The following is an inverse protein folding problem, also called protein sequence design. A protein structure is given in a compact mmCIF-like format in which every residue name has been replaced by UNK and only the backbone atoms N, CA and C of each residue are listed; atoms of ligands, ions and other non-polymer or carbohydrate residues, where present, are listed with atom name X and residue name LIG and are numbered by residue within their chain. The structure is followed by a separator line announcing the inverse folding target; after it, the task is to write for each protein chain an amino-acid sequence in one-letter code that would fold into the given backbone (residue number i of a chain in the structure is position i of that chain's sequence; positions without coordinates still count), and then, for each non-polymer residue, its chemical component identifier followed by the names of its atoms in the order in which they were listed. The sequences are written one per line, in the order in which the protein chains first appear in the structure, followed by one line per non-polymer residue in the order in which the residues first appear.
data_IF_695815437010
#
_entry.id   IF_695815437010
#
_cell.length_a   1.000
_cell.length_b   1.000
_cell.length_c   1.000
_cell.angle_alpha   90.00
_cell.angle_beta   90.00
_cell.angle_gamma   90.00
#
_symmetry.space_group_name_H-M   'P 1'
#
loop_
_entity.id
_entity.type
_entity.pdbx_description
1 polymer ?
#
# COMPACT_ATOMS: atom_id res chain seq x y z
N UNK A 1 29.55 -23.99 -3.13
CA UNK A 1 29.07 -22.40 -4.07
C UNK A 1 28.06 -21.77 -3.84
N UNK A 2 27.72 -21.01 -3.08
CA UNK A 2 26.42 -20.17 -2.59
C UNK A 2 25.77 -19.08 -3.63
N UNK A 3 24.89 -20.22 -4.32
CA UNK A 3 24.20 -19.81 -5.46
C UNK A 3 22.84 -18.01 -5.14
N UNK A 4 23.18 -17.98 -4.03
CA UNK A 4 22.42 -16.73 -3.41
C UNK A 4 23.28 -15.68 -3.31
N UNK A 5 24.45 -15.88 -3.79
CA UNK A 5 25.54 -14.68 -4.02
C UNK A 5 25.77 -13.81 -5.24
N UNK A 6 25.15 -14.82 -6.35
CA UNK A 6 25.36 -14.24 -7.33
C UNK A 6 24.26 -13.38 -8.01
N UNK A 7 24.44 -11.63 -8.05
CA UNK A 7 23.17 -10.87 -8.20
C UNK A 7 22.81 -11.34 -10.03
N UNK A 8 22.69 -11.67 -11.10
CA UNK A 8 22.49 -11.89 -11.99
C UNK A 8 21.92 -13.02 -11.45
N UNK A 9 21.78 -13.93 -10.76
CA UNK A 9 20.25 -15.36 -10.93
C UNK A 9 19.57 -14.46 -9.62
N UNK A 10 19.50 -13.75 -8.71
CA UNK A 10 18.75 -12.61 -7.94
C UNK A 10 18.39 -11.95 -8.85
N UNK A 11 18.33 -11.47 -9.47
CA UNK A 11 17.67 -10.39 -10.60
C UNK A 11 17.00 -11.31 -11.74
N UNK A 12 17.50 -12.64 -12.27
CA UNK A 12 16.54 -13.86 -12.72
C UNK A 12 15.66 -14.07 -12.19
N UNK A 13 15.68 -14.58 -10.83
CA UNK A 13 14.48 -14.82 -9.71
C UNK A 13 13.44 -14.05 -9.47
N UNK A 14 13.87 -12.66 -9.16
CA UNK A 14 13.25 -11.52 -9.09
C UNK A 14 12.23 -11.35 -10.12
N UNK A 15 12.39 -11.19 -11.37
CA UNK A 15 11.64 -11.21 -12.77
C UNK A 15 10.73 -12.38 -13.27
N UNK A 16 11.03 -13.45 -12.70
CA UNK A 16 10.83 -14.33 -12.97
C UNK A 16 9.65 -14.61 -12.70
N UNK A 17 8.75 -15.16 -13.82
CA UNK A 17 7.59 -15.77 -14.11
C UNK A 17 6.97 -17.00 -12.99
N UNK A 18 8.10 -17.78 -12.50
CA UNK A 18 7.84 -18.65 -11.05
C UNK A 18 6.94 -17.58 -10.00
N UNK A 19 8.13 -16.77 -9.87
CA UNK A 19 7.67 -15.69 -8.56
C UNK A 19 5.60 -15.12 -8.98
N UNK A 20 5.28 -15.01 -10.02
CA UNK A 20 3.74 -14.93 -10.02
C UNK A 20 3.39 -15.62 -9.54
N UNK A 21 3.76 -17.29 -10.52
CA UNK A 21 2.97 -18.48 -10.18
C UNK A 21 2.11 -18.34 -8.47
N UNK A 22 3.86 -18.19 -7.65
CA UNK A 22 3.66 -18.67 -6.35
C UNK A 22 2.57 -17.33 -5.63
N UNK A 23 2.92 -16.29 -6.21
CA UNK A 23 2.20 -15.18 -5.43
C UNK A 23 0.89 -15.26 -5.82
N UNK A 24 0.00 -16.08 -6.68
CA UNK A 24 -0.99 -15.68 -7.40
C UNK A 24 -2.15 -16.46 -6.54
N UNK A 25 -2.12 -17.30 -5.92
CA UNK A 25 -3.16 -17.56 -4.52
C UNK A 25 -2.81 -16.59 -3.65
N UNK A 26 -1.62 -16.27 -2.69
CA UNK A 26 -1.51 -15.36 -2.02
C UNK A 26 -2.13 -13.85 -2.54
N UNK A 27 -2.43 -13.07 -3.55
CA UNK A 27 -2.79 -12.77 -4.19
C UNK A 27 -4.16 -12.78 -4.08
N UNK A 28 -4.78 -13.60 -4.70
CA UNK A 28 -6.24 -13.92 -4.78
C UNK A 28 -6.75 -13.99 -2.88
N UNK A 29 -6.10 -14.58 -2.09
CA UNK A 29 -6.52 -14.43 -0.65
C UNK A 29 -6.44 -13.53 -0.20
N UNK A 30 -5.82 -12.46 -0.34
CA UNK A 30 -6.02 -11.25 -0.09
C UNK A 30 -7.04 -10.29 -0.30
N UNK A 31 -7.36 -10.48 -1.64
CA UNK A 31 -7.65 -9.44 -2.53
C UNK A 31 -9.63 -10.05 -2.17
N UNK A 32 -9.80 -11.38 -1.70
CA UNK A 32 -11.29 -11.95 -1.31
C UNK A 32 -11.47 -11.25 -0.15
N UNK A 33 -10.78 -11.23 0.85
CA UNK A 33 -11.18 -10.95 2.52
C UNK A 33 -10.59 -9.15 2.11
N UNK A 34 -10.15 -8.48 1.15
CA UNK A 34 -10.74 -6.97 1.30
C UNK A 34 -11.51 -6.34 0.87
N UNK A 35 -11.97 -5.54 1.73
CA UNK A 35 -13.01 -4.66 1.05
C UNK A 35 -12.22 -3.45 0.29
N UNK A 36 -13.04 -2.98 -0.99
CA UNK A 36 -12.75 -1.88 -2.02
C UNK A 36 -13.58 -0.20 -1.69
N UNK A 37 -12.81 0.75 -1.25
CA UNK A 37 -13.32 1.76 -1.31
C UNK A 37 -13.10 3.10 -1.96
N UNK A 38 -13.43 4.26 -2.09
CA UNK A 38 -12.80 5.62 -2.72
C UNK A 38 -13.17 6.49 -1.81
N UNK A 39 -11.79 6.71 -1.46
CA UNK A 39 -11.61 8.08 -0.73
C UNK A 39 -11.50 9.50 -1.50
N UNK A 40 -12.02 10.13 -1.14
CA UNK A 40 -12.16 11.74 -2.19
C UNK A 40 -12.17 13.21 -0.95
N UNK A 41 -11.06 13.54 -1.48
CA UNK A 41 -10.16 14.08 -0.44
C UNK A 41 -11.01 15.83 -0.33
N UNK A 42 -10.84 16.54 0.38
CA UNK A 42 -11.28 17.94 0.33
C UNK A 42 -11.29 18.71 -1.13
N UNK A 43 -9.67 18.60 -1.66
CA UNK A 43 -9.80 19.23 -2.51
C UNK A 43 -10.16 18.54 -4.43
N UNK A 44 -10.94 17.60 -3.80
CA UNK A 44 -11.77 16.70 -4.66
C UNK A 44 -10.95 15.95 -5.53
N UNK A 45 -9.61 15.17 -5.18
CA UNK A 45 -8.93 14.24 -5.45
C UNK A 45 -9.55 12.74 -5.05
N UNK A 46 -9.22 11.86 -5.87
CA UNK A 46 -10.07 10.60 -5.43
C UNK A 46 -8.97 9.49 -5.54
N UNK A 47 -9.01 8.02 -4.58
CA UNK A 47 -7.93 7.36 -4.77
C UNK A 47 -8.80 6.41 -4.03
N UNK A 48 -8.09 4.97 -4.77
CA UNK A 48 -8.62 3.54 -4.00
C UNK A 48 -7.32 3.19 -2.99
N UNK A 49 -8.85 2.67 -1.90
CA UNK A 49 -8.14 2.01 -0.73
C UNK A 49 -8.95 0.54 -0.55
N UNK A 50 -7.73 -0.03 -0.40
CA UNK A 50 -8.25 -2.26 0.37
C UNK A 50 -7.86 -2.29 1.33
N UNK A 51 -8.79 -2.88 1.82
CA UNK A 51 -8.99 -3.12 3.34
C UNK A 51 -9.63 -4.74 3.40
N UNK A 52 -8.26 -4.93 4.74
CA UNK A 52 -8.75 -6.42 5.06
C UNK A 52 -9.61 -5.76 6.92
N UNK A 53 -10.61 -6.02 7.22
CA UNK A 53 -10.96 -5.45 8.42
C UNK A 53 -11.40 -6.91 9.45
N UNK A 54 -10.33 -7.36 9.94
CA UNK A 54 -10.28 -8.40 11.02
C UNK A 54 -9.79 -8.38 12.59
N UNK A 55 -8.41 -7.76 12.48
CA UNK A 55 -7.56 -7.64 13.39
C UNK A 55 -7.60 -5.60 13.98
N UNK A 56 -6.90 -5.83 15.32
CA UNK A 56 -6.94 -4.54 15.70
C UNK A 56 -5.81 -3.41 15.51
N UNK A 57 -4.33 -4.17 15.03
CA UNK A 57 -3.47 -3.74 14.78
C UNK A 57 -3.22 -3.55 13.04
N UNK A 58 -3.42 -2.13 12.52
CA UNK A 58 -3.54 -1.93 11.02
C UNK A 58 -2.24 -1.54 10.56
N UNK A 59 -1.63 -1.99 9.34
CA UNK A 59 -0.73 -1.60 8.78
C UNK A 59 -1.15 -1.01 7.36
N UNK A 60 -0.70 0.29 6.56
CA UNK A 60 -0.76 1.23 5.84
C UNK A 60 0.43 0.90 5.05
N UNK A 61 0.16 0.32 3.52
CA UNK A 61 0.93 0.15 2.29
C UNK A 61 0.98 1.85 1.37
N UNK A 62 1.86 2.52 1.38
CA UNK A 62 2.38 2.98 -0.13
C UNK A 62 2.90 2.38 -0.78
N UNK A 63 2.82 2.36 -2.50
CA UNK A 63 3.24 1.56 -3.28
C UNK A 63 4.60 2.46 -3.72
N UNK A 64 5.50 2.17 -4.37
CA UNK A 64 6.49 2.76 -5.80
C UNK A 64 5.93 3.41 -6.14
N UNK A 65 6.52 3.89 -7.20
CA UNK A 65 6.13 4.60 -8.04
C UNK A 65 5.49 3.84 -9.43
N UNK A 66 4.39 4.28 -9.88
CA UNK A 66 3.69 3.25 -10.67
C UNK A 66 3.02 1.47 -9.83
N UNK A 67 3.47 1.51 -8.87
CA UNK A 67 2.80 0.27 -7.74
C UNK A 67 1.69 0.46 -7.77
N UNK A 68 1.23 -1.00 -7.39
CA UNK A 68 -0.15 -0.80 -7.33
C UNK A 68 -0.81 -1.93 -6.13
N UNK A 69 -1.80 -1.67 -5.31
CA UNK A 69 -2.45 -3.00 -4.31
C UNK A 69 -1.54 -4.29 -4.33
N UNK A 70 -1.60 -4.57 -5.60
CA UNK A 70 -1.26 -6.12 -6.28
C UNK A 70 0.69 -6.29 -6.56
N UNK A 71 1.30 -5.25 -6.33
CA UNK A 71 2.77 -5.03 -6.44
C UNK A 71 3.55 -6.48 -6.18
N UNK A 72 4.26 -7.00 -6.52
CA UNK A 72 4.60 -8.36 -6.67
C UNK A 72 6.02 -8.38 -5.13
N UNK A 73 6.08 -7.20 -4.93
CA UNK A 73 6.86 -6.98 -3.70
C UNK A 73 5.73 -6.24 -2.14
N UNK A 74 5.22 -6.06 -3.01
CA UNK A 74 4.19 -5.58 -1.83
C UNK A 74 3.43 -6.78 -1.36
N UNK A 75 3.06 -7.58 -2.19
CA UNK A 75 1.37 -9.24 -1.36
C UNK A 75 2.87 -9.98 -0.26
N UNK A 76 3.57 -10.65 -0.53
CA UNK A 76 4.09 -11.10 0.07
C UNK A 76 4.46 -10.55 1.14
N UNK A 77 4.90 -9.74 1.57
CA UNK A 77 5.11 -8.54 2.85
C UNK A 77 3.40 -8.28 3.74
N UNK A 78 2.34 -8.18 2.71
CA UNK A 78 1.23 -7.92 3.38
C UNK A 78 0.15 -9.53 3.93
N UNK A 79 0.98 -10.45 3.16
CA UNK A 79 0.14 -11.53 3.61
C UNK A 79 0.84 -12.22 5.10
N UNK A 80 2.23 -11.88 4.88
CA UNK A 80 3.09 -12.36 6.18
C UNK A 80 2.34 -11.43 7.31
N UNK A 81 2.20 -9.93 7.11
CA UNK A 81 1.84 -9.17 8.09
C UNK A 81 0.46 -9.98 8.43
N UNK A 82 -0.46 -9.76 7.44
CA UNK A 82 -1.61 -10.41 7.66
C UNK A 82 -2.18 -11.87 8.66
N UNK A 83 -0.92 -12.63 8.68
CA UNK A 83 -0.59 -14.12 9.16
C UNK A 83 -0.19 -13.66 10.66
N UNK A 84 0.38 -12.59 10.53
CA UNK A 84 0.55 -11.85 12.39
C UNK A 84 -0.43 -10.82 12.81
N UNK A 85 -1.33 -11.38 12.19
CA UNK A 85 -2.64 -10.60 12.89
C UNK A 85 -2.73 -8.58 12.33
N UNK A 86 -2.28 -8.76 11.66
CA UNK A 86 -2.84 -7.04 11.12
C UNK A 86 -3.55 -6.90 9.87
N UNK A 87 -4.59 -5.92 10.08
CA UNK A 87 -5.41 -5.63 8.51
C UNK A 87 -4.15 -5.36 7.88
N UNK A 88 -4.45 -5.12 6.57
CA UNK A 88 -3.79 -5.04 5.59
C UNK A 88 -4.58 -3.73 4.65
N UNK A 89 -3.77 -2.10 4.93
CA UNK A 89 -4.92 -1.30 4.29
C UNK A 89 -3.38 -0.76 3.07
N UNK A 90 -4.23 -1.09 1.56
CA UNK A 90 -3.44 -1.02 0.83
C UNK A 90 -4.10 0.47 -0.52
N UNK A 91 -3.17 1.26 -0.05
CA UNK A 91 -3.85 2.65 -1.42
C UNK A 91 -2.89 2.24 -2.85
N UNK A 92 -4.47 2.95 -3.26
CA UNK A 92 -3.78 3.30 -5.02
C UNK A 92 -3.43 5.09 -5.07
N UNK A 93 -2.66 5.50 -4.91
CA UNK A 93 -2.36 6.84 -4.96
C UNK A 93 -3.18 7.21 -6.19
N UNK A 94 -3.25 8.28 -6.61
CA UNK A 94 -3.40 8.80 -7.94
C UNK A 94 -2.89 8.83 -9.09
N UNK A 95 -3.22 8.32 -10.00
CA UNK A 95 -2.89 7.61 -11.63
C UNK A 95 -2.29 6.27 -11.15
N UNK A 96 -2.42 5.69 -9.98
CA UNK A 96 -1.87 4.29 -9.69
C UNK A 96 -3.01 2.92 -9.82
N UNK A 97 -2.78 2.03 -10.22
CA UNK A 97 -3.65 1.08 -10.61
C UNK A 97 -4.83 0.95 -11.19
N UNK A 98 -4.73 1.81 -12.57
CA UNK A 98 -6.08 1.69 -13.30
C UNK A 98 -6.88 2.83 -12.23
N UNK A 99 -6.32 3.69 -11.82
CA UNK A 99 -7.47 5.34 -11.21
C UNK A 99 -7.28 6.22 -11.95
N UNK A 100 -7.03 6.47 -13.06
CA UNK A 100 -6.50 7.57 -13.68
C UNK A 100 -8.44 8.24 -14.31
N UNK A 101 -9.32 7.72 -14.39
CA UNK A 101 -10.54 7.97 -14.48
C UNK A 101 -11.19 8.32 -13.45
N UNK A 102 -10.82 8.47 -12.15
CA UNK A 102 -11.21 9.09 -10.75
C UNK A 102 -10.56 10.67 -10.75
N UNK A 103 -9.99 11.14 -11.79
CA UNK A 103 -8.89 12.38 -11.24
C UNK A 103 -8.90 12.76 -12.99
N UNK A 104 -8.93 14.31 -12.56
CA UNK A 104 -8.64 15.04 -13.82
C UNK A 104 -7.32 15.44 -14.09
N UNK A 105 -6.27 15.63 -12.97
CA UNK A 105 -5.01 15.92 -12.75
C UNK A 105 -3.91 14.47 -12.80
N UNK A 106 -2.98 14.97 -13.05
CA UNK A 106 -2.07 13.87 -12.56
C UNK A 106 -1.43 13.28 -11.26
N UNK A 107 -1.06 12.53 -11.25
CA UNK A 107 0.04 12.61 -9.81
C UNK A 107 0.64 13.45 -9.76
N UNK A 108 1.53 14.00 -8.44
CA UNK A 108 2.29 15.00 -8.38
C UNK A 108 2.72 14.64 -7.26
N UNK A 109 4.17 13.74 -7.26
CA UNK A 109 5.25 13.50 -5.66
C UNK A 109 5.34 14.25 -4.87
N UNK A 110 5.12 15.21 -5.42
CA UNK A 110 5.25 17.04 -3.96
C UNK A 110 3.61 17.49 -3.31
N UNK A 111 2.46 16.14 -3.88
CA UNK A 111 1.50 16.88 -3.80
C UNK A 111 0.85 15.70 -2.78
N UNK A 112 1.02 15.72 -1.65
CA UNK A 112 0.45 14.23 -0.80
C UNK A 112 -0.99 14.93 0.14
N UNK A 113 -1.07 15.83 0.16
CA UNK A 113 -2.40 16.43 0.90
C UNK A 113 -3.94 15.07 0.81
N UNK A 114 -4.18 14.89 -0.55
CA UNK A 114 -5.13 13.39 -0.71
C UNK A 114 -4.78 12.63 0.62
N UNK A 115 -3.08 12.28 0.42
CA UNK A 115 -2.94 10.78 1.06
C UNK A 115 -2.93 10.86 2.53
N UNK A 116 -2.58 12.24 3.06
CA UNK A 116 -2.50 13.02 4.42
C UNK A 116 -4.47 12.90 4.87
N UNK A 117 -5.06 13.09 4.22
CA UNK A 117 -6.61 13.29 4.30
C UNK A 117 -6.90 11.68 4.64
N UNK A 118 -6.74 10.67 3.73
CA UNK A 118 -6.87 9.61 3.65
C UNK A 118 -6.40 8.81 4.59
N UNK A 119 -5.05 8.97 5.30
CA UNK A 119 -4.61 8.23 6.67
C UNK A 119 -5.08 8.60 7.72
N UNK A 120 -5.48 10.04 8.21
CA UNK A 120 -6.38 10.34 9.14
C UNK A 120 -7.81 10.38 9.08
N UNK A 121 -8.61 10.02 7.98
CA UNK A 121 -10.00 9.36 7.58
C UNK A 121 -9.91 7.41 8.36
N UNK A 122 -8.24 7.17 7.92
CA UNK A 122 -8.47 5.35 8.38
C UNK A 122 -8.24 6.10 10.13
N UNK A 123 -7.32 6.64 10.60
CA UNK A 123 -6.99 6.65 11.67
C UNK A 123 -8.64 7.05 12.51
N UNK A 124 -9.39 8.15 12.25
CA UNK A 124 -10.51 8.55 12.87
C UNK A 124 -11.64 7.53 12.71
N UNK A 125 -11.66 6.66 11.93
CA UNK A 125 -12.26 5.68 11.71
C UNK A 125 -12.10 4.16 13.05
N UNK A 126 -10.43 4.49 12.93
CA UNK A 126 -9.76 3.05 14.05
C UNK A 126 -9.50 3.75 15.32
N UNK A 127 -10.30 4.30 16.04
CA UNK A 127 -9.08 5.69 17.51
C UNK A 127 -8.60 5.00 18.20
N UNK A 128 -8.54 3.41 18.23
CA UNK A 128 -7.84 2.62 19.48
C UNK A 128 -7.50 1.52 18.82
N UNK A 129 -6.67 1.86 17.45
CA UNK A 129 -5.77 0.46 16.92
C UNK A 129 -4.59 1.31 16.52
N UNK A 130 -3.73 0.69 16.97
CA UNK A 130 -2.10 0.72 16.38
C UNK A 130 -2.15 0.54 14.93
N UNK A 131 -1.73 2.22 14.47
CA UNK A 131 -1.35 2.44 13.25
C UNK A 131 -0.19 2.54 12.52
N UNK A 132 0.76 1.54 11.37
CA UNK A 132 1.84 1.78 10.91
C UNK A 132 1.67 1.39 9.64
N UNK A 133 2.67 2.98 9.48
CA UNK A 133 2.98 3.01 7.83
C UNK A 133 3.78 2.40 7.27
N UNK A 134 3.87 1.69 5.81
CA UNK A 134 5.22 0.84 5.55
C UNK A 134 4.89 1.47 4.11
N UNK A 135 5.88 2.13 3.42
CA UNK A 135 6.19 2.63 2.04
C UNK A 135 7.55 2.03 1.52
N UNK A 136 7.29 1.83 0.02
CA UNK A 136 8.32 1.23 -1.13
C UNK A 136 8.69 1.98 -1.83
N UNK A 137 10.55 2.59 -1.68
CA UNK A 137 10.27 3.48 -2.89
C UNK A 137 10.02 4.85 -2.72
N UNK A 138 9.14 5.59 -3.49
CA UNK A 138 8.14 6.68 -3.81
C UNK A 138 7.73 6.87 -2.23
N UNK A 139 7.40 5.74 -2.05
CA UNK A 139 5.85 5.72 -0.89
C UNK A 139 7.03 5.48 0.25
N UNK A 140 8.16 5.20 0.16
CA UNK A 140 9.01 5.19 1.24
C UNK A 140 8.60 6.61 1.73
N UNK A 141 9.20 7.74 1.10
CA UNK A 141 9.62 8.88 0.87
C UNK A 141 7.84 9.59 1.48
N UNK A 142 6.88 9.22 0.67
CA UNK A 142 5.14 9.54 1.37
C UNK A 142 5.33 9.20 2.82
N UNK A 143 5.42 8.11 3.10
CA UNK A 143 5.30 7.36 4.24
C UNK A 143 5.42 8.31 5.45
N UNK A 144 7.21 8.74 5.31
CA UNK A 144 7.99 9.93 6.02
C UNK A 144 7.03 11.29 6.19
N UNK A 145 6.60 11.56 5.21
CA UNK A 145 6.46 12.89 5.05
C UNK A 145 4.82 12.61 5.64
N UNK A 146 3.86 11.81 5.54
CA UNK A 146 2.91 11.43 6.07
C UNK A 146 3.46 11.77 7.72
N UNK A 147 4.52 10.98 8.25
CA UNK A 147 4.48 10.88 9.82
C UNK A 147 4.85 12.11 10.36
N UNK A 148 5.50 13.14 9.68
CA UNK A 148 6.04 14.11 9.89
C UNK A 148 5.19 15.30 9.85
N UNK A 149 4.05 15.08 9.43
CA UNK A 149 2.90 16.08 9.54
C UNK A 149 2.05 16.14 10.86
N UNK A 150 2.10 17.53 11.37
CA UNK A 150 1.56 17.95 12.59
C UNK A 150 -0.17 17.37 12.42
N UNK A 151 -0.78 17.13 10.95
CA UNK A 151 -2.42 16.54 11.07
C UNK A 151 -2.73 15.08 11.27
N UNK A 152 -1.45 14.38 11.71
CA UNK A 152 -1.56 12.94 12.09
C UNK A 152 -1.19 13.01 13.63
N UNK A 153 -1.32 12.63 14.79
CA UNK A 153 -1.18 12.74 15.63
C UNK A 153 -1.64 10.87 17.01
N UNK A 154 -2.33 10.36 15.64
CA UNK A 154 -2.14 8.94 16.32
C UNK A 154 -0.98 8.08 16.11
N UNK A 155 -0.12 8.18 15.02
CA UNK A 155 1.14 7.02 14.78
C UNK A 155 1.53 7.03 15.74
#
# INVERSE_FOLDING_TARGET
MNIFKNGLFNKLIAHSPIREIHQKPIRKKINKISSKQIFTSSNSQSIEIFETNLHKKKVIFFPGWLGHKDSKYLIPLANLLHIKNFDIIRIHPIDHGNTEHLNKDFFRATDIQTLIEAVQSIGNKYPHNEIHLIGFSLGGNIALRISASEAINFL
#
